data_IF_702326934126
#
_entry.id   IF_702326934126
#
_cell.length_a   1.000
_cell.length_b   1.000
_cell.length_c   1.000
_cell.angle_alpha   90.00
_cell.angle_beta   90.00
_cell.angle_gamma   90.00
#
_symmetry.space_group_name_H-M   'P 1'
#
loop_
_entity.id
_entity.type
_entity.pdbx_description
1 polymer ?
#
# COMPACT_ATOMS: atom_id res chain seq x y z
N UNK A 1 12.56 -3.59 49.13
CA UNK A 1 12.41 -4.19 47.55
C UNK A 1 10.68 -4.64 47.34
N UNK A 2 10.15 -4.25 48.30
CA UNK A 2 8.22 -4.62 47.95
C UNK A 2 8.04 -3.60 46.69
N UNK A 3 8.20 -2.44 47.38
CA UNK A 3 7.71 -1.08 46.59
C UNK A 3 7.83 -0.96 45.07
N UNK A 4 9.24 -2.25 44.37
CA UNK A 4 9.22 -2.46 43.24
C UNK A 4 8.25 -2.82 41.97
N UNK A 5 7.46 -4.06 43.03
CA UNK A 5 6.71 -5.03 42.74
C UNK A 5 5.04 -4.55 42.72
N UNK A 6 5.09 -3.05 43.56
CA UNK A 6 3.28 -3.05 43.00
C UNK A 6 3.41 -1.81 42.39
N UNK A 7 4.57 -1.48 41.56
CA UNK A 7 4.13 -0.12 40.11
C UNK A 7 3.56 -0.82 39.03
N UNK A 8 2.41 0.08 38.99
CA UNK A 8 1.78 -1.09 37.24
C UNK A 8 2.35 -0.51 36.40
N UNK A 9 3.26 0.29 36.38
CA UNK A 9 4.81 -0.12 35.28
C UNK A 9 5.62 -1.37 35.14
N UNK A 10 5.78 -2.35 35.95
CA UNK A 10 5.99 -4.04 36.59
C UNK A 10 5.57 -4.71 36.14
N UNK A 11 3.87 -4.63 36.18
CA UNK A 11 2.95 -5.27 35.23
C UNK A 11 3.00 -4.50 34.07
N UNK A 12 3.21 -3.59 33.69
CA UNK A 12 2.90 -3.56 32.05
C UNK A 12 4.21 -4.23 31.48
N UNK A 13 5.65 -4.05 31.76
CA UNK A 13 6.57 -4.59 31.87
C UNK A 13 6.51 -6.33 31.11
N UNK A 14 5.87 -6.58 32.29
CA UNK A 14 5.95 -7.80 32.22
C UNK A 14 4.89 -8.55 31.29
N UNK A 15 3.82 -7.72 31.15
CA UNK A 15 2.78 -8.36 29.79
C UNK A 15 3.63 -8.42 28.19
N UNK A 16 4.83 -6.92 28.29
CA UNK A 16 5.24 -6.62 27.11
C UNK A 16 6.54 -7.63 26.74
N UNK A 17 6.58 -7.67 28.11
CA UNK A 17 8.13 -9.11 27.53
C UNK A 17 7.67 -9.91 26.68
N UNK A 18 7.14 -11.12 26.32
CA UNK A 18 6.88 -11.90 24.88
C UNK A 18 6.53 -11.37 23.51
N UNK A 19 6.06 -10.27 23.69
CA UNK A 19 5.95 -9.40 22.85
C UNK A 19 7.44 -8.57 22.06
N UNK A 20 8.04 -8.28 23.20
CA UNK A 20 9.54 -7.95 23.32
C UNK A 20 10.59 -9.02 22.86
N UNK A 21 10.25 -10.27 23.10
CA UNK A 21 11.20 -11.17 23.15
C UNK A 21 10.91 -11.55 21.55
N UNK A 22 9.79 -11.09 21.32
CA UNK A 22 9.46 -11.71 19.83
C UNK A 22 10.47 -11.02 18.93
N UNK A 23 10.07 -9.58 19.07
CA UNK A 23 10.13 -8.80 18.61
C UNK A 23 11.90 -8.65 18.10
N UNK A 24 12.75 -8.50 19.27
CA UNK A 24 14.35 -8.83 19.83
C UNK A 24 15.00 -9.98 18.90
N UNK A 25 14.04 -11.14 18.63
CA UNK A 25 14.64 -12.50 18.34
C UNK A 25 14.67 -12.93 16.79
N UNK A 26 12.84 -12.11 16.38
CA UNK A 26 12.51 -12.62 14.98
C UNK A 26 12.70 -11.06 14.13
N UNK A 27 13.10 -10.09 14.55
CA UNK A 27 13.08 -8.46 13.92
C UNK A 27 14.20 -8.24 14.47
N UNK A 28 14.63 -7.09 15.72
CA UNK A 28 16.03 -6.66 15.92
C UNK A 28 17.18 -7.76 15.39
N UNK A 29 16.85 -9.06 16.03
CA UNK A 29 18.56 -9.66 15.81
C UNK A 29 18.50 -10.18 14.32
N UNK A 30 17.69 -10.62 13.22
CA UNK A 30 18.09 -10.74 12.14
C UNK A 30 17.76 -9.58 11.37
N UNK A 31 17.95 -7.98 11.69
CA UNK A 31 18.07 -6.68 11.12
C UNK A 31 19.64 -6.42 11.40
N UNK A 32 19.97 -6.52 12.76
CA UNK A 32 21.85 -6.19 13.10
C UNK A 32 22.21 -6.94 11.91
N UNK A 33 21.94 -8.54 11.89
CA UNK A 33 22.79 -9.85 11.64
C UNK A 33 22.76 -9.40 9.73
N UNK A 34 21.52 -9.28 9.37
CA UNK A 34 21.53 -8.19 7.48
C UNK A 34 22.21 -7.25 7.37
N UNK A 35 22.62 -6.16 8.95
CA UNK A 35 23.73 -4.87 8.74
C UNK A 35 25.02 -5.39 9.00
N UNK A 36 25.40 -6.40 9.48
CA UNK A 36 26.58 -7.03 9.26
C UNK A 36 26.89 -7.97 8.32
N UNK A 37 25.66 -8.52 7.41
CA UNK A 37 25.96 -9.16 6.39
C UNK A 37 26.29 -8.41 5.51
N UNK A 38 25.57 -7.16 5.28
CA UNK A 38 25.78 -6.05 4.17
C UNK A 38 27.02 -5.66 4.16
N UNK A 39 27.71 -5.57 5.25
CA UNK A 39 29.18 -5.16 5.13
C UNK A 39 30.21 -6.07 4.84
N UNK A 40 29.74 -7.36 4.32
CA UNK A 40 30.29 -8.90 3.49
C UNK A 40 29.99 -9.15 2.39
N UNK A 41 31.26 -10.15 2.35
CA UNK A 41 30.66 -10.51 0.57
C UNK A 41 29.87 -11.89 0.39
N UNK A 42 29.10 -12.27 1.75
CA UNK A 42 28.61 -13.38 2.12
C UNK A 42 28.00 -13.85 1.14
N UNK A 43 27.29 -15.09 0.70
CA UNK A 43 26.37 -15.77 -0.74
C UNK A 43 26.62 -16.73 -0.34
N UNK A 44 26.16 -17.14 0.75
CA UNK A 44 25.61 -18.72 1.01
C UNK A 44 26.83 -19.79 1.22
N UNK A 45 28.14 -19.12 1.21
CA UNK A 45 29.07 -20.37 1.37
C UNK A 45 30.06 -20.08 2.34
N UNK A 46 30.59 -20.74 2.62
CA UNK A 46 30.99 -21.02 4.37
C UNK A 46 32.29 -19.63 4.32
N UNK A 47 32.67 -19.37 3.89
CA UNK A 47 33.30 -18.59 3.73
C UNK A 47 33.50 -17.06 3.36
N UNK A 48 33.11 -16.64 3.92
CA UNK A 48 32.79 -14.70 3.93
C UNK A 48 34.09 -13.78 4.44
N UNK A 49 34.20 -12.76 3.72
CA UNK A 49 35.18 -11.94 3.94
C UNK A 49 34.33 -10.63 4.53
N UNK A 50 34.97 -9.96 5.25
CA UNK A 50 34.11 -8.54 5.57
C UNK A 50 35.32 -7.70 4.36
N UNK A 51 34.42 -6.86 3.54
CA UNK A 51 34.64 -6.07 2.48
C UNK A 51 34.05 -4.64 2.63
N UNK A 52 33.88 -4.11 4.23
CA UNK A 52 33.51 -2.88 4.11
C UNK A 52 32.37 -2.52 3.48
N UNK A 53 32.45 -1.08 2.67
CA UNK A 53 30.88 -0.70 2.00
C UNK A 53 31.50 -0.63 0.14
N UNK A 54 32.25 -2.12 -0.47
CA UNK A 54 32.08 -2.67 -1.28
C UNK A 54 30.76 -2.91 -1.95
N UNK A 55 30.09 -3.37 -1.31
CA UNK A 55 28.42 -3.63 -1.59
C UNK A 55 27.74 -2.60 -2.15
N UNK A 56 27.83 -1.04 -1.16
CA UNK A 56 27.21 -0.25 -1.28
C UNK A 56 27.55 0.34 -2.62
N UNK A 57 28.88 0.62 -2.67
CA UNK A 57 29.65 1.07 -4.09
C UNK A 57 29.11 0.42 -5.49
N UNK A 58 29.09 -1.06 -5.31
CA UNK A 58 28.50 -1.45 -6.18
C UNK A 58 27.06 -1.14 -6.81
N UNK A 59 26.00 -1.09 -5.88
CA UNK A 59 24.74 -0.08 -6.19
C UNK A 59 25.13 0.65 -6.60
N UNK A 60 25.57 1.34 -6.86
CA UNK A 60 25.77 3.06 -7.87
C UNK A 60 26.44 3.10 -9.12
N UNK A 61 26.69 1.23 -9.27
CA UNK A 61 28.00 0.91 -10.70
C UNK A 61 26.90 -0.17 -11.47
N UNK A 62 25.92 -0.45 -10.52
CA UNK A 62 24.91 -2.11 -11.10
C UNK A 62 23.99 -1.52 -12.63
N UNK A 63 23.97 -1.48 -13.31
CA UNK A 63 22.62 -1.04 -14.17
C UNK A 63 21.14 -2.31 -13.32
N UNK A 64 21.44 -2.60 -12.93
CA UNK A 64 20.38 -3.95 -12.32
C UNK A 64 19.38 -3.02 -11.10
N UNK A 65 20.43 -2.51 -10.62
CA UNK A 65 19.96 -1.69 -9.25
C UNK A 65 19.68 -0.06 -9.60
N UNK A 66 19.90 0.05 -10.53
CA UNK A 66 19.85 1.41 -10.86
C UNK A 66 18.46 1.08 -11.88
N UNK A 67 17.85 0.09 -12.42
CA UNK A 67 16.56 0.05 -12.95
C UNK A 67 15.43 -0.36 -11.81
N UNK A 68 16.13 -1.01 -10.91
CA UNK A 68 15.09 -1.64 -9.75
C UNK A 68 14.98 -0.27 -8.85
N UNK A 69 15.60 0.56 -8.59
CA UNK A 69 15.57 1.76 -8.14
C UNK A 69 14.39 2.93 -9.05
N UNK A 70 14.65 3.27 -10.49
CA UNK A 70 13.56 3.76 -11.48
C UNK A 70 12.82 3.33 -11.23
N UNK A 71 12.32 1.52 -10.95
CA UNK A 71 10.77 1.30 -11.51
C UNK A 71 10.18 1.18 -9.66
N UNK A 72 10.78 1.23 -9.20
CA UNK A 72 10.55 1.41 -7.45
C UNK A 72 10.06 2.92 -7.20
N UNK A 73 10.83 3.60 -8.37
CA UNK A 73 10.07 5.02 -8.06
C UNK A 73 9.09 5.84 -8.97
N UNK A 74 9.15 4.94 -9.83
CA UNK A 74 8.23 5.03 -10.85
C UNK A 74 6.64 4.66 -10.20
N UNK A 75 7.08 3.29 -9.65
CA UNK A 75 5.70 2.40 -8.54
C UNK A 75 5.03 3.44 -7.44
N UNK A 76 5.91 4.03 -6.41
CA UNK A 76 5.28 4.34 -5.60
C UNK A 76 4.94 5.83 -6.02
N UNK A 77 5.63 6.68 -7.25
CA UNK A 77 4.99 8.05 -7.41
C UNK A 77 3.56 7.55 -8.17
N UNK A 78 3.31 6.91 -8.92
CA UNK A 78 2.41 6.32 -9.26
C UNK A 78 1.14 5.95 -8.33
N UNK A 79 1.57 4.89 -8.00
CA UNK A 79 0.47 4.08 -6.89
C UNK A 79 0.22 4.36 -5.76
N UNK A 80 1.32 5.37 -4.97
CA UNK A 80 0.67 5.92 -3.76
C UNK A 80 -0.41 7.24 -4.13
N UNK A 81 -0.08 8.36 -5.06
CA UNK A 81 -1.45 9.51 -5.66
C UNK A 81 -2.53 8.33 -5.99
N UNK A 82 -2.59 7.35 -6.63
CA UNK A 82 -4.07 6.72 -7.01
C UNK A 82 -5.06 6.39 -5.85
N UNK A 83 -3.70 5.58 -5.02
CA UNK A 83 -4.52 4.90 -3.51
C UNK A 83 -4.50 5.63 -2.71
N UNK A 84 -4.34 6.97 -2.43
CA UNK A 84 -5.21 8.13 -2.02
C UNK A 84 -6.23 8.81 -2.47
N UNK A 85 -6.05 9.57 -3.68
CA UNK A 85 -6.92 10.01 -4.44
C UNK A 85 -8.37 8.81 -5.02
N UNK A 86 -8.29 8.15 -5.22
CA UNK A 86 -9.51 7.02 -5.83
C UNK A 86 -10.21 6.89 -4.34
N UNK A 87 -9.66 6.04 -3.35
CA UNK A 87 -10.09 6.10 -2.21
C UNK A 87 -10.92 6.90 -1.49
N UNK A 88 -10.00 8.45 -1.39
CA UNK A 88 -10.73 8.76 -0.62
C UNK A 88 -12.09 10.19 -1.40
N UNK A 89 -11.86 10.37 -2.77
CA UNK A 89 -13.39 10.31 -3.44
C UNK A 89 -14.55 9.46 -3.40
N UNK A 90 -13.84 7.26 -3.39
CA UNK A 90 -15.21 6.55 -3.42
C UNK A 90 -15.71 6.77 -1.99
N UNK A 91 -14.80 7.15 -0.63
CA UNK A 91 -15.02 6.75 0.65
C UNK A 91 -16.11 8.58 0.78
N UNK A 92 -16.11 9.45 0.03
CA UNK A 92 -16.65 10.59 0.26
C UNK A 92 -18.37 10.33 -0.39
N UNK A 93 -18.00 9.16 -1.63
CA UNK A 93 -19.00 9.43 -2.28
C UNK A 93 -20.24 7.87 -1.30
N UNK A 94 -19.55 7.09 -1.11
CA UNK A 94 -19.92 5.93 -0.10
C UNK A 94 -20.02 6.29 1.80
N UNK A 95 -19.82 8.21 1.87
CA UNK A 95 -19.94 8.44 3.04
C UNK A 95 -21.60 9.20 3.54
N UNK A 96 -22.10 9.12 1.89
CA UNK A 96 -23.84 9.62 1.56
C UNK A 96 -24.53 8.53 2.32
N UNK A 97 -26.15 9.10 2.14
CA UNK A 97 -26.95 8.40 2.33
C UNK A 97 -27.94 7.77 0.98
N UNK A 98 -26.62 6.79 0.77
CA UNK A 98 -27.18 6.42 -0.33
C UNK A 98 -27.54 4.99 -0.36
N UNK A 99 -28.88 4.60 -1.95
CA UNK A 99 -29.43 3.27 -1.19
C UNK A 99 -28.77 2.14 -2.02
N UNK A 100 -28.10 1.13 -1.69
CA UNK A 100 -26.97 -0.28 -1.90
C UNK A 100 -25.83 -0.14 -0.85
N UNK A 101 -25.68 1.15 -0.66
CA UNK A 101 -24.11 1.63 0.19
C UNK A 101 -23.40 0.53 1.03
N UNK A 102 -23.90 -0.74 1.21
CA UNK A 102 -23.41 -1.72 1.75
C UNK A 102 -23.05 -2.61 0.61
N UNK A 103 -24.35 -2.92 -0.02
CA UNK A 103 -23.51 -3.30 -1.21
C UNK A 103 -22.11 -2.84 -2.04
N UNK A 104 -22.14 -1.95 -2.03
CA UNK A 104 -20.76 -0.95 -3.06
C UNK A 104 -19.52 -1.48 -2.51
N UNK A 105 -19.60 -0.85 -0.81
CA UNK A 105 -18.92 -1.13 -0.20
C UNK A 105 -18.26 -2.49 0.29
N UNK A 106 -18.85 -3.51 0.40
CA UNK A 106 -18.47 -5.39 -0.16
C UNK A 106 -18.21 -4.98 -1.52
N UNK A 107 -18.36 -4.84 -2.65
CA UNK A 107 -18.02 -4.77 -3.90
C UNK A 107 -16.47 -4.32 -3.88
N UNK A 108 -16.11 -3.19 -3.52
CA UNK A 108 -15.09 -2.90 -3.54
C UNK A 108 -14.22 -3.22 -1.89
N UNK A 109 -14.16 -3.66 -1.28
CA UNK A 109 -13.47 -4.31 -0.34
C UNK A 109 -13.12 -5.95 -0.56
N UNK A 110 -14.28 -6.93 -1.39
CA UNK A 110 -13.83 -8.46 -1.81
C UNK A 110 -12.50 -8.00 -2.50
N UNK A 111 -11.30 -7.56 -3.27
CA UNK A 111 -10.49 -7.75 -3.87
C UNK A 111 -9.60 -7.77 -2.64
N UNK A 112 -9.37 -7.04 -1.43
CA UNK A 112 -8.78 -7.30 -0.20
C UNK A 112 -8.40 -8.76 0.23
N UNK A 113 -9.45 -9.08 0.40
CA UNK A 113 -10.15 -10.67 0.93
C UNK A 113 -9.23 -11.27 0.33
N UNK A 114 -9.24 -11.67 -1.09
CA UNK A 114 -8.48 -12.34 -2.56
C UNK A 114 -6.77 -12.87 -2.07
N UNK A 115 -6.56 -14.23 -1.84
CA UNK A 115 -4.85 -14.11 -1.44
C UNK A 115 -4.38 -13.73 -2.88
N UNK A 116 -2.85 -13.14 -2.59
CA UNK A 116 -2.23 -12.29 -3.70
C UNK A 116 -1.84 -13.82 -5.10
N UNK A 117 -1.66 -15.00 -4.35
CA UNK A 117 -1.29 -15.69 -5.36
C UNK A 117 -3.03 -15.82 -6.59
N UNK A 118 -3.91 -16.04 -5.86
CA UNK A 118 -4.98 -15.72 -6.72
C UNK A 118 -5.04 -14.43 -7.59
N UNK A 119 -4.85 -13.50 -6.92
CA UNK A 119 -4.55 -12.27 -7.28
C UNK A 119 -4.09 -11.75 -8.63
N UNK A 120 -2.84 -12.97 -8.36
CA UNK A 120 -1.49 -13.12 -9.45
C UNK A 120 -2.62 -14.27 -10.51
N UNK A 121 -3.03 -14.84 -10.10
CA UNK A 121 -3.64 -15.79 -11.82
C UNK A 121 -4.91 -15.18 -12.04
N UNK A 122 -5.51 -14.12 -11.40
CA UNK A 122 -6.51 -13.63 -12.46
C UNK A 122 -6.59 -12.51 -13.32
N UNK A 123 -5.07 -11.64 -12.59
CA UNK A 123 -4.71 -10.79 -13.48
C UNK A 123 -3.75 -11.05 -14.62
N UNK A 124 -3.59 -11.99 -14.24
CA UNK A 124 -2.32 -12.58 -15.50
C UNK A 124 -3.37 -13.58 -16.86
N UNK A 125 -4.25 -13.61 -16.48
CA UNK A 125 -5.68 -14.02 -17.78
C UNK A 125 -5.74 -12.65 -18.08
N UNK A 126 -6.24 -11.18 -17.25
CA UNK A 126 -6.27 -10.77 -17.49
C UNK A 126 -6.16 -9.95 -18.71
N UNK A 127 -4.36 -9.93 -17.86
CA UNK A 127 -3.57 -8.93 -19.27
C UNK A 127 -3.12 -10.25 -20.25
N UNK A 128 -3.34 -11.14 -20.78
CA UNK A 128 -2.90 -12.01 -21.43
C UNK A 128 -3.21 -11.31 -22.95
N UNK A 129 -1.95 -11.40 -23.59
CA UNK A 129 -1.68 -10.59 -25.01
C UNK A 129 -2.96 -11.20 -25.74
N UNK A 130 -3.21 -12.57 -25.73
CA UNK A 130 -3.86 -13.19 -26.85
C UNK A 130 -5.45 -13.18 -26.78
N UNK A 131 -5.76 -13.69 -25.66
CA UNK A 131 -7.20 -14.40 -24.97
C UNK A 131 -7.46 -13.20 -23.81
N UNK A 132 -6.68 -12.04 -23.35
CA UNK A 132 -6.84 -11.49 -22.41
C UNK A 132 -7.87 -10.49 -22.45
N UNK A 133 -9.18 -9.91 -21.60
CA UNK A 133 -10.41 -9.57 -21.82
C UNK A 133 -10.09 -7.86 -21.69
N UNK A 134 -8.86 -7.25 -21.19
CA UNK A 134 -8.10 -5.93 -21.58
C UNK A 134 -8.03 -5.65 -22.66
N UNK A 135 -7.21 -6.73 -23.75
CA UNK A 135 -7.14 -6.40 -24.96
C UNK A 135 -8.51 -6.53 -26.16
N UNK A 136 -9.34 -7.66 -25.41
CA UNK A 136 -10.27 -7.32 -26.04
C UNK A 136 -11.48 -6.10 -26.05
N UNK A 137 -11.72 -5.73 -24.94
CA UNK A 137 -12.07 -4.31 -24.29
C UNK A 137 -11.13 -3.39 -25.32
N UNK A 138 -9.89 -3.23 -25.49
CA UNK A 138 -9.37 -2.35 -26.37
C UNK A 138 -9.35 -2.75 -27.56
N UNK A 139 -9.60 -4.08 -27.77
CA UNK A 139 -10.09 -4.14 -29.80
C UNK A 139 -11.06 -3.56 -30.11
N UNK A 140 -12.55 -3.55 -29.07
CA UNK A 140 -13.43 -3.39 -29.53
C UNK A 140 -14.03 -1.56 -29.87
N UNK A 141 -12.56 -1.07 -29.86
CA UNK A 141 -12.50 1.03 -29.84
C UNK A 141 -11.80 0.58 -30.53
N UNK A 142 -10.90 -0.17 -31.54
CA UNK A 142 -9.91 0.11 -32.85
C UNK A 142 -8.28 -0.34 -32.10
N UNK A 143 -8.44 -0.04 -30.86
CA UNK A 143 -7.23 -0.21 -30.51
C UNK A 143 -6.35 -1.51 -29.97
N UNK A 144 -4.75 -1.78 -30.82
CA UNK A 144 -4.22 -3.11 -30.65
C UNK A 144 -3.79 -2.97 -29.02
N UNK A 145 -4.22 -3.23 -28.57
CA UNK A 145 -3.69 -3.96 -26.81
C UNK A 145 -2.31 -4.40 -27.07
N UNK A 146 -1.37 -3.39 -25.79
CA UNK A 146 0.09 -4.36 -25.60
C UNK A 146 0.04 -5.97 -25.23
N UNK A 147 0.97 -5.93 -24.87
CA UNK A 147 1.96 -7.40 -24.30
C UNK A 147 2.17 -7.40 -22.80
N UNK A 148 0.40 -6.77 -21.86
CA UNK A 148 0.92 -6.09 -20.68
C UNK A 148 2.15 -7.09 -19.79
N UNK A 149 2.44 -8.16 -20.05
CA UNK A 149 3.22 -8.88 -19.19
C UNK A 149 4.41 -9.02 -19.37
N UNK A 150 5.06 -8.64 -20.65
CA UNK A 150 6.25 -8.99 -21.33
C UNK A 150 7.07 -7.58 -21.75
N UNK A 151 6.35 -6.52 -21.91
CA UNK A 151 6.65 -5.38 -22.36
C UNK A 151 7.25 -4.40 -21.52
N UNK A 152 8.16 -3.88 -21.38
CA UNK A 152 8.31 -2.47 -20.93
C UNK A 152 8.04 -1.24 -21.69
N UNK A 153 7.44 -0.39 -21.29
CA UNK A 153 6.84 -0.54 -19.65
C UNK A 153 5.74 -1.09 -19.21
N UNK A 154 4.73 -1.48 -20.13
CA UNK A 154 3.59 -2.22 -19.71
C UNK A 154 3.61 -3.28 -18.31
N UNK A 155 4.42 -4.17 -18.18
CA UNK A 155 4.65 -4.56 -17.24
C UNK A 155 4.93 -4.04 -15.54
N UNK A 156 5.00 -3.03 -15.43
CA UNK A 156 5.06 -2.12 -14.59
C UNK A 156 3.43 -1.56 -14.40
N UNK A 157 3.17 -1.01 -15.00
CA UNK A 157 1.89 -0.48 -15.41
C UNK A 157 0.36 -1.04 -14.99
N UNK A 158 0.72 -2.98 -15.70
CA UNK A 158 0.21 -3.89 -15.05
C UNK A 158 -0.03 -4.23 -13.50
N UNK A 159 1.28 -3.92 -13.08
CA UNK A 159 1.49 -4.22 -11.56
C UNK A 159 0.78 -3.49 -10.75
N UNK A 160 0.98 -1.62 -10.98
CA UNK A 160 0.04 -1.01 -10.66
C UNK A 160 -1.35 -0.90 -10.79
N UNK A 161 -2.19 -1.04 -11.34
CA UNK A 161 -3.22 -1.67 -11.90
C UNK A 161 -4.16 -2.56 -10.72
N UNK A 162 -3.01 -3.55 -10.96
CA UNK A 162 -3.14 -4.76 -10.24
C UNK A 162 -3.41 -3.95 -8.45
N UNK A 163 -2.22 -3.46 -8.02
CA UNK A 163 -1.74 -3.18 -6.71
C UNK A 163 -2.77 -2.08 -6.19
N UNK A 164 -3.09 -1.44 -6.87
CA UNK A 164 -4.23 -0.25 -6.99
C UNK A 164 -5.61 -1.13 -6.79
N UNK A 165 -5.74 -1.82 -7.50
CA UNK A 165 -6.90 -2.46 -7.60
C UNK A 165 -7.65 -3.63 -6.41
N UNK A 166 -6.31 -4.25 -5.72
CA UNK A 166 -6.72 -4.85 -4.74
C UNK A 166 -6.16 -4.19 -3.62
N UNK A 167 -5.79 -3.15 -3.34
CA UNK A 167 -5.76 -2.26 -1.90
C UNK A 167 -6.74 -0.75 -1.92
N UNK A 168 -7.34 -1.22 -2.98
CA UNK A 168 -8.11 0.41 -3.04
C UNK A 168 -9.33 0.40 -1.89
N UNK A 169 -10.01 -0.64 -1.72
CA UNK A 169 -10.95 -1.14 -1.00
C UNK A 169 -10.84 -0.73 0.63
N UNK A 170 -9.12 -1.74 0.82
CA UNK A 170 -8.94 -1.03 2.56
C UNK A 170 -8.59 0.20 2.70
N UNK A 171 -8.62 1.05 1.42
CA UNK A 171 -7.59 2.09 1.93
C UNK A 171 -9.20 3.14 2.21
N UNK A 172 -9.94 3.05 1.31
CA UNK A 172 -11.38 3.43 1.19
C UNK A 172 -12.02 3.33 2.36
N UNK A 173 -12.12 2.43 2.82
CA UNK A 173 -12.62 1.86 4.15
C UNK A 173 -12.04 2.79 4.97
N UNK A 174 -10.81 2.72 5.48
CA UNK A 174 -9.64 3.43 6.85
C UNK A 174 -10.40 5.39 5.70
N UNK A 175 -10.63 5.63 4.95
CA UNK A 175 -10.57 7.05 4.61
C UNK A 175 -12.22 7.55 5.09
N UNK A 176 -13.32 5.99 4.86
CA UNK A 176 -14.58 6.30 5.43
C UNK A 176 -14.84 6.24 7.00
N UNK A 177 -13.95 5.30 7.38
CA UNK A 177 -13.67 5.67 9.08
C UNK A 177 -13.59 6.82 9.47
N UNK A 178 -12.38 7.74 8.85
CA UNK A 178 -11.97 8.45 9.37
C UNK A 178 -12.92 10.10 9.25
N UNK A 179 -13.72 10.10 7.94
CA UNK A 179 -15.06 10.92 7.73
C UNK A 179 -16.22 10.68 8.61
N UNK A 180 -16.39 9.50 8.73
CA UNK A 180 -17.64 9.29 10.00
C UNK A 180 -17.09 9.75 11.26
N UNK A 181 -15.71 10.31 11.59
CA UNK A 181 -15.72 10.35 12.87
C UNK A 181 -15.55 12.02 13.05
N UNK A 182 -15.61 12.90 11.88
CA UNK A 182 -15.58 14.20 11.50
C UNK A 182 -16.56 14.72 12.31
N UNK A 183 -17.16 15.38 12.94
CA UNK A 183 -18.44 16.19 13.83
C UNK A 183 -19.49 16.30 12.61
N UNK A 184 -20.88 16.46 12.18
CA UNK A 184 -21.45 17.05 11.67
C UNK A 184 -21.69 18.25 11.56
N UNK A 185 -21.64 18.95 12.59
CA UNK A 185 -21.52 20.44 12.82
C UNK A 185 -21.11 21.14 11.88
N UNK A 186 -19.58 20.94 11.46
CA UNK A 186 -18.88 21.69 10.69
C UNK A 186 -19.66 21.35 9.36
N UNK A 187 -20.39 20.58 8.64
CA UNK A 187 -20.69 20.26 7.75
C UNK A 187 -21.86 21.44 6.97
N UNK A 188 -22.89 21.04 8.63
CA UNK A 188 -24.08 22.01 8.63
C UNK A 188 -23.44 23.31 8.67
N UNK A 189 -22.90 23.87 9.16
CA UNK A 189 -21.87 24.91 9.36
C UNK A 189 -21.98 25.71 7.79
N UNK A 190 -20.98 24.75 7.43
CA UNK A 190 -20.95 25.46 5.93
C UNK A 190 -22.19 25.23 4.92
N UNK A 191 -22.98 24.47 5.34
CA UNK A 191 -24.18 24.45 4.42
C UNK A 191 -25.17 25.50 4.56
N UNK A 192 -25.19 26.19 5.72
CA UNK A 192 -25.27 27.63 6.03
C UNK A 192 -24.83 29.07 5.26
N UNK A 193 -23.68 28.72 4.84
CA UNK A 193 -22.67 29.50 4.74
C UNK A 193 -22.58 29.29 3.13
N UNK A 194 -23.39 28.77 2.34
CA UNK A 194 -23.89 28.57 1.40
C UNK A 194 -22.45 27.95 0.55
N UNK A 195 -21.56 27.59 1.16
CA UNK A 195 -20.55 26.51 0.60
C UNK A 195 -20.52 25.46 -0.42
N UNK A 196 -19.86 25.45 -1.33
CA UNK A 196 -19.66 24.84 -2.36
C UNK A 196 -18.53 23.21 -1.97
N UNK A 197 -19.17 22.08 -3.01
CA UNK A 197 -18.69 20.96 -2.33
C UNK A 197 -17.41 20.96 -2.65
N UNK A 198 -16.57 21.28 -3.53
CA UNK A 198 -15.22 21.55 -3.37
C UNK A 198 -14.35 22.48 -2.38
N UNK A 199 -15.00 23.50 -2.13
CA UNK A 199 -14.45 24.60 -1.09
C UNK A 199 -14.58 23.20 0.23
N UNK A 200 -15.93 22.85 0.42
CA UNK A 200 -16.61 21.95 1.53
C UNK A 200 -15.20 20.81 2.06
N UNK A 201 -14.76 20.22 0.76
CA UNK A 201 -13.81 19.14 0.84
C UNK A 201 -12.41 19.79 1.17
N UNK A 202 -12.07 20.94 0.54
CA UNK A 202 -10.73 21.13 0.72
C UNK A 202 -10.31 22.06 1.80
N UNK A 203 -11.27 22.75 2.45
CA UNK A 203 -11.35 23.43 3.80
C UNK A 203 -12.03 22.81 5.02
N UNK A 204 -12.48 21.44 5.14
CA UNK A 204 -12.98 20.81 6.11
C UNK A 204 -13.26 19.21 6.10
N UNK A 205 -13.27 18.67 4.75
CA UNK A 205 -12.90 17.18 4.94
C UNK A 205 -11.53 16.53 4.57
N UNK A 206 -10.90 17.62 4.03
CA UNK A 206 -9.60 16.87 3.51
C UNK A 206 -8.40 17.27 4.77
N UNK A 207 -8.78 18.30 5.60
CA UNK A 207 -7.62 18.96 6.67
C UNK A 207 -8.35 17.87 8.33
N UNK A 208 -9.36 17.44 7.86
CA UNK A 208 -9.90 17.07 9.33
C UNK A 208 -9.54 14.74 8.84
N UNK A 209 -9.17 14.54 7.45
CA UNK A 209 -8.84 13.75 7.29
C UNK A 209 -7.24 12.85 7.52
N UNK A 210 -6.92 14.04 7.90
CA UNK A 210 -5.18 13.83 7.87
C UNK A 210 -4.70 13.29 9.58
#
# INVERSE_FOLDING_TARGET
MRRFFDSDGWWGFLFLLPVMIGFLVFIAYPMVDSLYLSLTNYSMKQNYRFVGLDNYAKIFTDDTASTVLKNTLIFTLCSVPLLIIIPVFLACALNQKIHGVRFFRAVYFVPTMISMVATGIIWQWMFNAEFGIINYFLSLIGVKGPAWLTSKPWALIAVIITNVWKTLGYNMMLFLAGLQNVPSMYYEAAALDGVNIWTRFRHITWPLLK
#
